data_IF_893192986475
#
_entry.id   IF_893192986475
#
_cell.length_a   1.000
_cell.length_b   1.000
_cell.length_c   1.000
_cell.angle_alpha   90.00
_cell.angle_beta   90.00
_cell.angle_gamma   90.00
#
_symmetry.space_group_name_H-M   'P 1'
#
loop_
_entity.id
_entity.type
_entity.pdbx_description
1 polymer ?
2 non-polymer ?
3 non-polymer ?
4 water ?
#
# COMPACT_ATOMS: atom_id res chain seq x y z
N UNK A 32 -7.36 1.91 20.85
CA UNK A 32 -7.84 3.08 21.66
C UNK A 32 -7.81 4.35 20.80
N UNK A 33 -8.97 4.96 20.49
CA UNK A 33 -10.31 4.42 20.69
C UNK A 33 -10.82 3.70 19.46
N UNK A 34 -10.34 2.48 19.20
CA UNK A 34 -10.81 1.58 18.11
C UNK A 34 -11.96 0.75 18.68
N UNK A 35 -13.02 0.57 17.90
CA UNK A 35 -14.19 -0.28 18.29
C UNK A 35 -13.96 -1.68 17.73
N UNK A 36 -14.18 -2.69 18.57
CA UNK A 36 -14.22 -4.11 18.18
C UNK A 36 -15.58 -4.65 18.56
N UNK A 37 -16.51 -4.85 17.61
CA UNK A 37 -17.84 -5.35 17.96
C UNK A 37 -17.85 -6.85 18.25
N UNK A 38 -16.84 -7.33 19.01
CA UNK A 38 -16.69 -8.75 19.43
C UNK A 38 -15.75 -8.79 20.64
N UNK A 39 -15.67 -9.95 21.31
CA UNK A 39 -14.99 -10.12 22.61
C UNK A 39 -13.67 -10.87 22.46
N UNK A 40 -12.76 -10.77 23.45
CA UNK A 40 -11.60 -11.65 23.51
C UNK A 40 -11.98 -13.14 23.43
N UNK A 41 -13.08 -13.55 24.06
CA UNK A 41 -13.57 -14.96 24.06
C UNK A 41 -13.86 -15.37 22.62
N UNK A 42 -14.45 -14.49 21.81
CA UNK A 42 -14.74 -14.74 20.38
C UNK A 42 -13.42 -15.05 19.68
N UNK A 43 -12.39 -14.24 19.95
CA UNK A 43 -11.05 -14.36 19.33
C UNK A 43 -10.44 -15.70 19.79
N UNK A 44 -10.50 -15.99 21.09
CA UNK A 44 -9.90 -17.22 21.70
C UNK A 44 -10.50 -18.46 21.03
N UNK A 45 -11.81 -18.44 20.81
CA UNK A 45 -12.53 -19.61 20.24
C UNK A 45 -12.03 -19.87 18.81
N UNK A 46 -11.65 -18.83 18.07
CA UNK A 46 -11.37 -18.90 16.61
C UNK A 46 -9.87 -19.02 16.34
N UNK A 47 -9.00 -19.00 17.34
CA UNK A 47 -7.54 -18.90 17.07
C UNK A 47 -6.80 -20.23 17.25
N UNK A 48 -7.49 -21.35 17.45
CA UNK A 48 -6.82 -22.64 17.67
C UNK A 48 -6.08 -22.66 18.99
N UNK A 49 -5.29 -23.71 19.22
CA UNK A 49 -4.74 -24.02 20.55
C UNK A 49 -3.29 -23.56 20.67
N UNK A 50 -2.63 -23.26 19.55
CA UNK A 50 -1.19 -22.86 19.47
C UNK A 50 -1.13 -21.48 18.80
N UNK A 51 -0.24 -20.63 19.26
CA UNK A 51 -0.07 -19.28 18.68
C UNK A 51 1.25 -19.28 17.93
N UNK A 52 1.18 -19.12 16.62
CA UNK A 52 2.35 -19.02 15.72
C UNK A 52 2.84 -17.57 15.70
N UNK A 53 4.15 -17.39 15.83
CA UNK A 53 4.79 -16.06 15.88
C UNK A 53 4.95 -15.56 14.44
N UNK A 54 4.60 -14.30 14.16
CA UNK A 54 4.84 -13.62 12.84
C UNK A 54 5.78 -12.44 13.09
N UNK A 55 7.08 -12.74 13.17
CA UNK A 55 8.14 -11.76 13.57
C UNK A 55 8.08 -10.51 12.68
N UNK A 56 8.08 -10.67 11.34
CA UNK A 56 8.21 -9.51 10.43
C UNK A 56 6.94 -8.64 10.51
N UNK A 57 5.78 -9.28 10.56
CA UNK A 57 4.50 -8.57 10.71
C UNK A 57 4.48 -7.81 12.04
N UNK A 58 4.96 -8.42 13.13
CA UNK A 58 4.95 -7.76 14.47
C UNK A 58 5.93 -6.58 14.46
N UNK A 59 7.16 -6.79 14.02
CA UNK A 59 8.16 -5.71 13.88
C UNK A 59 7.60 -4.58 13.01
N UNK A 60 7.02 -4.94 11.87
CA UNK A 60 6.49 -4.00 10.85
C UNK A 60 5.42 -3.09 11.42
N UNK A 61 4.40 -3.67 12.05
CA UNK A 61 3.28 -2.93 12.67
C UNK A 61 3.80 -2.03 13.79
N UNK A 62 4.71 -2.51 14.63
CA UNK A 62 5.34 -1.74 15.73
C UNK A 62 6.10 -0.54 15.18
N UNK A 63 6.98 -0.78 14.23
CA UNK A 63 7.82 0.27 13.63
C UNK A 63 6.92 1.26 12.86
N UNK A 64 5.94 0.75 12.11
CA UNK A 64 5.05 1.65 11.35
C UNK A 64 4.31 2.57 12.33
N UNK A 65 3.80 2.02 13.42
CA UNK A 65 3.00 2.78 14.42
C UNK A 65 3.89 3.82 15.12
N UNK A 66 5.14 3.49 15.44
CA UNK A 66 6.07 4.46 16.05
C UNK A 66 6.31 5.59 15.05
N UNK A 67 6.71 5.24 13.83
CA UNK A 67 7.04 6.23 12.77
C UNK A 67 5.86 7.19 12.60
N UNK A 68 4.63 6.67 12.54
CA UNK A 68 3.45 7.49 12.18
C UNK A 68 3.17 8.53 13.26
N UNK A 69 3.68 8.31 14.47
CA UNK A 69 3.39 9.14 15.66
C UNK A 69 4.59 10.01 16.00
N UNK A 70 5.77 9.78 15.41
CA UNK A 70 7.01 10.52 15.74
C UNK A 70 7.51 11.37 14.57
N UNK A 71 7.14 11.06 13.32
CA UNK A 71 7.71 11.77 12.14
C UNK A 71 6.71 12.83 11.68
N UNK A 72 7.18 13.89 10.97
CA UNK A 72 6.29 14.86 10.36
C UNK A 72 5.31 14.14 9.43
N UNK A 73 5.83 13.14 8.70
CA UNK A 73 5.04 12.19 7.89
C UNK A 73 5.97 11.14 7.31
N UNK A 74 5.38 10.08 6.76
CA UNK A 74 6.12 9.01 6.03
C UNK A 74 5.71 9.12 4.58
N UNK A 75 6.67 9.24 3.67
CA UNK A 75 6.41 9.15 2.21
C UNK A 75 7.01 7.86 1.67
N UNK A 76 6.28 7.20 0.77
CA UNK A 76 6.67 5.92 0.19
C UNK A 76 6.24 5.85 -1.27
N UNK A 77 6.77 4.86 -1.96
CA UNK A 77 6.56 4.60 -3.40
C UNK A 77 6.09 3.16 -3.54
N UNK A 78 5.21 2.93 -4.51
CA UNK A 78 4.84 1.59 -4.99
C UNK A 78 6.06 0.78 -5.36
N UNK A 79 6.16 -0.44 -4.86
CA UNK A 79 7.18 -1.42 -5.27
C UNK A 79 6.48 -2.69 -5.77
N UNK A 80 6.92 -3.25 -6.90
CA UNK A 80 6.35 -4.49 -7.48
C UNK A 80 7.42 -5.58 -7.64
N UNK A 81 8.66 -5.34 -7.24
CA UNK A 81 9.68 -6.41 -7.08
C UNK A 81 10.47 -6.17 -5.82
N UNK A 82 11.10 -7.24 -5.31
CA UNK A 82 12.01 -7.19 -4.15
C UNK A 82 13.12 -6.18 -4.38
N UNK A 83 13.69 -6.10 -5.60
CA UNK A 83 14.79 -5.16 -5.94
C UNK A 83 14.29 -3.70 -5.88
N UNK A 84 13.10 -3.39 -6.40
CA UNK A 84 12.56 -2.02 -6.28
C UNK A 84 12.49 -1.65 -4.79
N UNK A 85 12.01 -2.56 -3.95
CA UNK A 85 11.73 -2.26 -2.52
C UNK A 85 13.08 -2.07 -1.81
N UNK A 86 14.06 -2.89 -2.16
CA UNK A 86 15.47 -2.81 -1.68
C UNK A 86 16.08 -1.43 -2.01
N UNK A 87 15.87 -0.90 -3.22
CA UNK A 87 16.46 0.40 -3.60
C UNK A 87 15.73 1.51 -2.83
N UNK A 88 14.43 1.37 -2.61
CA UNK A 88 13.64 2.35 -1.83
C UNK A 88 14.22 2.46 -0.42
N UNK A 89 14.55 1.32 0.18
CA UNK A 89 15.07 1.31 1.58
C UNK A 89 16.48 1.87 1.53
N UNK A 90 17.26 1.45 0.53
CA UNK A 90 18.69 1.84 0.38
C UNK A 90 18.80 3.35 0.22
N UNK A 91 17.82 3.99 -0.41
CA UNK A 91 17.77 5.44 -0.64
C UNK A 91 17.23 6.18 0.59
N UNK A 92 16.80 5.48 1.65
CA UNK A 92 16.39 6.12 2.93
C UNK A 92 14.89 6.30 3.08
N UNK A 93 14.06 5.71 2.22
CA UNK A 93 12.59 5.73 2.45
C UNK A 93 12.30 4.76 3.61
N UNK A 94 11.33 5.13 4.44
CA UNK A 94 11.15 4.49 5.77
C UNK A 94 10.02 3.47 5.68
N UNK A 95 9.31 3.44 4.56
CA UNK A 95 8.17 2.53 4.33
C UNK A 95 8.10 2.10 2.86
N UNK A 96 7.39 1.01 2.60
CA UNK A 96 7.18 0.45 1.24
C UNK A 96 5.67 0.36 1.00
N UNK A 97 5.23 0.73 -0.20
CA UNK A 97 3.81 0.61 -0.60
C UNK A 97 3.69 -0.53 -1.59
N UNK A 98 2.77 -1.44 -1.34
CA UNK A 98 2.45 -2.57 -2.25
C UNK A 98 1.12 -2.22 -2.92
N UNK A 99 1.15 -1.93 -4.21
CA UNK A 99 -0.01 -1.47 -5.02
C UNK A 99 -0.67 -2.69 -5.67
N UNK A 100 -1.99 -2.81 -5.55
CA UNK A 100 -2.76 -3.89 -6.21
C UNK A 100 -2.81 -3.63 -7.70
N UNK A 101 -2.84 -2.35 -8.08
CA UNK A 101 -2.80 -1.90 -9.49
C UNK A 101 -1.52 -2.46 -10.11
N UNK A 102 -0.37 -2.33 -9.44
CA UNK A 102 0.94 -2.76 -10.00
C UNK A 102 0.98 -4.28 -10.09
N UNK A 103 0.45 -4.97 -9.08
CA UNK A 103 0.26 -6.43 -9.04
C UNK A 103 -0.53 -6.84 -10.29
N UNK A 104 -1.66 -6.15 -10.57
CA UNK A 104 -2.55 -6.43 -11.71
C UNK A 104 -1.73 -6.31 -13.00
N UNK A 105 -0.91 -5.27 -13.10
CA UNK A 105 -0.17 -4.93 -14.33
C UNK A 105 0.94 -5.95 -14.62
N UNK A 106 1.70 -6.37 -13.61
CA UNK A 106 3.04 -6.95 -13.93
C UNK A 106 3.57 -7.90 -12.86
N UNK A 107 2.82 -8.19 -11.79
CA UNK A 107 3.36 -9.03 -10.71
C UNK A 107 2.27 -9.82 -10.01
N UNK A 108 1.48 -10.59 -10.75
CA UNK A 108 0.40 -11.41 -10.15
C UNK A 108 0.65 -12.89 -10.49
N UNK A 109 -0.05 -13.76 -9.79
CA UNK A 109 0.19 -15.21 -9.76
C UNK A 109 -0.49 -15.87 -10.97
N UNK A 110 -1.28 -15.12 -11.72
CA UNK A 110 -1.81 -15.59 -13.03
C UNK A 110 -0.79 -15.27 -14.12
N UNK A 111 0.26 -14.49 -13.86
CA UNK A 111 1.22 -14.12 -14.90
C UNK A 111 0.55 -13.42 -16.07
N UNK A 112 -0.46 -12.59 -15.81
CA UNK A 112 -1.20 -11.83 -16.84
C UNK A 112 -0.98 -10.33 -16.61
N UNK A 113 -1.13 -9.53 -17.67
CA UNK A 113 -1.27 -8.06 -17.56
C UNK A 113 -2.74 -7.73 -17.45
N UNK A 114 -3.14 -7.18 -16.32
CA UNK A 114 -4.55 -6.82 -16.05
C UNK A 114 -4.65 -5.35 -15.74
N UNK A 115 -5.83 -4.76 -16.04
CA UNK A 115 -6.22 -3.50 -15.41
C UNK A 115 -6.71 -3.73 -13.96
N UNK A 116 -7.07 -2.64 -13.28
CA UNK A 116 -7.22 -2.65 -11.81
C UNK A 116 -8.65 -3.00 -11.44
N UNK A 117 -9.06 -4.26 -11.64
CA UNK A 117 -10.48 -4.68 -11.50
C UNK A 117 -10.57 -5.98 -10.70
N UNK A 118 -9.62 -6.23 -9.79
CA UNK A 118 -9.56 -7.43 -8.92
C UNK A 118 -9.68 -8.69 -9.78
N UNK A 119 -8.90 -8.76 -10.84
CA UNK A 119 -9.02 -9.84 -11.85
C UNK A 119 -8.06 -10.96 -11.49
N UNK A 120 -7.04 -10.67 -10.68
CA UNK A 120 -5.91 -11.60 -10.47
C UNK A 120 -6.19 -12.45 -9.23
N UNK A 121 -5.45 -13.57 -9.05
CA UNK A 121 -5.58 -14.42 -7.86
C UNK A 121 -5.26 -13.71 -6.53
N UNK A 122 -6.17 -13.84 -5.59
CA UNK A 122 -6.26 -13.07 -4.34
C UNK A 122 -5.01 -13.25 -3.48
N UNK A 123 -4.19 -14.26 -3.73
CA UNK A 123 -2.96 -14.45 -2.91
C UNK A 123 -1.74 -13.74 -3.54
N UNK A 124 -1.89 -13.08 -4.69
CA UNK A 124 -0.77 -12.43 -5.43
C UNK A 124 -0.08 -11.39 -4.55
N UNK A 125 -0.88 -10.57 -3.86
CA UNK A 125 -0.38 -9.42 -3.08
C UNK A 125 0.48 -9.92 -1.93
N UNK A 126 -0.09 -10.78 -1.07
CA UNK A 126 0.66 -11.38 0.05
C UNK A 126 1.90 -12.11 -0.44
N UNK A 127 1.82 -12.84 -1.56
CA UNK A 127 3.02 -13.51 -2.12
C UNK A 127 4.10 -12.48 -2.43
N UNK A 128 3.74 -11.35 -3.03
CA UNK A 128 4.71 -10.30 -3.38
C UNK A 128 5.30 -9.68 -2.12
N UNK A 129 4.49 -9.47 -1.07
CA UNK A 129 4.99 -8.96 0.24
C UNK A 129 6.03 -9.94 0.78
N UNK A 130 5.83 -11.23 0.61
CA UNK A 130 6.82 -12.24 1.07
C UNK A 130 8.13 -12.07 0.30
N UNK A 131 8.05 -11.98 -1.02
CA UNK A 131 9.22 -11.83 -1.93
C UNK A 131 10.00 -10.57 -1.53
N UNK A 132 9.30 -9.48 -1.25
CA UNK A 132 9.94 -8.20 -0.88
C UNK A 132 10.70 -8.40 0.44
N UNK A 133 10.07 -8.98 1.46
CA UNK A 133 10.68 -9.21 2.77
C UNK A 133 11.87 -10.17 2.58
N UNK A 134 11.78 -11.09 1.63
CA UNK A 134 12.89 -12.03 1.30
C UNK A 134 14.09 -11.23 0.76
N UNK A 135 13.87 -10.34 -0.21
CA UNK A 135 14.89 -9.42 -0.74
C UNK A 135 15.49 -8.58 0.40
N UNK A 136 14.66 -7.98 1.27
CA UNK A 136 15.13 -7.15 2.40
C UNK A 136 15.94 -8.01 3.36
N UNK A 137 15.49 -9.23 3.59
CA UNK A 137 16.20 -10.16 4.51
C UNK A 137 17.60 -10.47 3.93
N UNK A 138 17.69 -10.66 2.61
CA UNK A 138 18.97 -10.95 1.94
C UNK A 138 19.88 -9.71 2.03
N UNK A 139 19.37 -8.51 1.74
CA UNK A 139 20.12 -7.25 1.96
C UNK A 139 20.66 -7.20 3.38
N UNK A 140 19.81 -7.45 4.38
CA UNK A 140 20.21 -7.43 5.80
C UNK A 140 21.38 -8.40 5.99
N UNK A 141 21.31 -9.56 5.35
CA UNK A 141 22.34 -10.63 5.48
C UNK A 141 23.68 -10.18 4.87
N UNK A 142 23.65 -9.59 3.68
CA UNK A 142 24.85 -9.01 3.00
C UNK A 142 25.47 -7.95 3.93
N UNK A 143 24.69 -6.92 4.29
CA UNK A 143 25.26 -5.77 5.04
C UNK A 143 25.81 -6.32 6.35
N UNK A 144 25.09 -7.25 6.99
CA UNK A 144 25.48 -7.82 8.30
C UNK A 144 26.80 -8.58 8.20
N UNK A 145 26.98 -9.37 7.14
CA UNK A 145 28.17 -10.24 6.89
C UNK A 145 29.40 -9.38 6.62
N UNK A 146 29.19 -8.11 6.25
CA UNK A 146 30.28 -7.13 6.00
C UNK A 146 30.48 -6.22 7.22
N UNK A 147 29.78 -6.45 8.34
CA UNK A 147 29.89 -5.60 9.54
C UNK A 147 29.31 -4.22 9.33
N UNK A 148 28.22 -4.10 8.58
CA UNK A 148 27.48 -2.81 8.42
C UNK A 148 26.08 -2.96 9.00
N UNK A 149 25.62 -1.94 9.73
CA UNK A 149 24.23 -1.78 10.24
C UNK A 149 23.75 -0.35 9.94
N UNK A 150 24.29 0.31 8.93
CA UNK A 150 23.97 1.73 8.63
C UNK A 150 22.59 1.83 7.95
N UNK A 151 22.08 0.78 7.29
CA UNK A 151 20.71 0.76 6.71
C UNK A 151 19.83 -0.08 7.62
N UNK A 152 18.65 0.42 7.98
CA UNK A 152 17.59 -0.39 8.60
C UNK A 152 16.72 -1.04 7.52
N UNK A 153 16.87 -2.34 7.30
CA UNK A 153 16.37 -3.01 6.06
C UNK A 153 14.88 -3.30 6.15
N UNK A 154 14.36 -3.55 7.35
CA UNK A 154 12.97 -4.04 7.57
C UNK A 154 12.02 -2.86 7.64
N UNK A 155 11.88 -2.16 6.53
CA UNK A 155 10.92 -1.04 6.38
C UNK A 155 9.53 -1.65 6.37
N UNK A 156 8.58 -1.07 7.11
CA UNK A 156 7.20 -1.57 7.11
C UNK A 156 6.57 -1.47 5.72
N UNK A 157 5.80 -2.51 5.35
CA UNK A 157 5.08 -2.61 4.05
C UNK A 157 3.60 -2.35 4.31
N UNK A 158 3.04 -1.38 3.61
CA UNK A 158 1.57 -1.16 3.62
C UNK A 158 1.01 -1.68 2.31
N UNK A 159 0.08 -2.62 2.38
CA UNK A 159 -0.37 -3.47 1.24
C UNK A 159 -1.84 -3.25 0.94
N UNK A 160 -2.13 -3.25 -0.35
CA UNK A 160 -3.47 -3.12 -0.96
C UNK A 160 -4.21 -4.47 -0.89
N UNK A 161 -5.31 -4.54 -0.13
CA UNK A 161 -6.21 -5.71 -0.11
C UNK A 161 -7.45 -5.48 -0.99
N UNK A 162 -7.48 -4.39 -1.73
CA UNK A 162 -8.59 -4.06 -2.68
C UNK A 162 -9.89 -4.00 -1.86
N UNK A 163 -10.97 -4.60 -2.36
CA UNK A 163 -12.26 -4.74 -1.67
C UNK A 163 -12.40 -6.16 -1.12
N UNK A 164 -11.30 -6.88 -1.02
CA UNK A 164 -11.19 -8.12 -0.21
C UNK A 164 -11.44 -9.36 -1.02
N UNK A 165 -11.69 -9.25 -2.33
CA UNK A 165 -11.78 -10.41 -3.25
C UNK A 165 -13.00 -11.25 -2.85
N UNK A 166 -14.02 -10.59 -2.34
CA UNK A 166 -15.37 -11.15 -2.21
C UNK A 166 -16.03 -10.57 -1.01
N UNK A 167 -16.44 -11.41 -0.07
CA UNK A 167 -17.13 -11.01 1.16
C UNK A 167 -16.17 -10.95 2.34
N UNK A 168 -16.73 -10.78 3.55
CA UNK A 168 -15.95 -10.67 4.77
C UNK A 168 -15.03 -11.88 5.02
N UNK A 169 -15.40 -13.09 4.58
CA UNK A 169 -14.53 -14.26 4.84
C UNK A 169 -13.30 -14.15 3.93
N UNK A 170 -13.48 -13.64 2.73
CA UNK A 170 -12.35 -13.41 1.78
C UNK A 170 -11.42 -12.34 2.37
N UNK A 171 -12.01 -11.30 2.97
CA UNK A 171 -11.26 -10.24 3.70
C UNK A 171 -10.46 -10.88 4.83
N UNK A 172 -11.10 -11.71 5.63
CA UNK A 172 -10.46 -12.44 6.76
C UNK A 172 -9.22 -13.19 6.24
N UNK A 173 -9.35 -13.90 5.12
CA UNK A 173 -8.22 -14.72 4.57
C UNK A 173 -7.06 -13.85 4.03
N UNK A 174 -7.35 -12.79 3.27
CA UNK A 174 -6.28 -11.92 2.68
C UNK A 174 -5.56 -11.17 3.83
N UNK A 175 -6.30 -10.71 4.83
CA UNK A 175 -5.68 -10.10 6.01
C UNK A 175 -4.68 -11.09 6.65
N UNK A 176 -5.09 -12.33 6.94
CA UNK A 176 -4.16 -13.31 7.57
C UNK A 176 -2.99 -13.57 6.62
N UNK A 177 -3.24 -13.75 5.33
CA UNK A 177 -2.17 -14.01 4.34
C UNK A 177 -1.13 -12.86 4.39
N UNK A 178 -1.57 -11.62 4.52
CA UNK A 178 -0.66 -10.45 4.54
C UNK A 178 0.18 -10.47 5.82
N UNK A 179 -0.42 -10.87 6.94
CA UNK A 179 0.31 -10.96 8.24
C UNK A 179 1.34 -12.09 8.14
N UNK A 180 0.94 -13.24 7.60
CA UNK A 180 1.90 -14.35 7.33
C UNK A 180 3.07 -13.84 6.49
N UNK A 181 2.80 -13.03 5.47
CA UNK A 181 3.82 -12.51 4.52
C UNK A 181 4.70 -11.44 5.20
N UNK A 182 4.23 -10.83 6.28
CA UNK A 182 5.01 -9.83 7.03
C UNK A 182 4.61 -8.40 6.68
N UNK A 183 3.40 -8.15 6.17
CA UNK A 183 2.90 -6.77 5.99
C UNK A 183 2.75 -6.10 7.36
N UNK A 184 2.96 -4.79 7.43
CA UNK A 184 2.81 -3.96 8.65
C UNK A 184 1.43 -3.32 8.70
N UNK A 185 0.83 -3.08 7.54
CA UNK A 185 -0.48 -2.43 7.39
C UNK A 185 -1.14 -2.90 6.12
N UNK A 186 -2.47 -2.83 6.07
CA UNK A 186 -3.28 -3.35 4.93
C UNK A 186 -4.45 -2.40 4.73
N UNK A 187 -4.79 -2.08 3.48
CA UNK A 187 -5.90 -1.15 3.20
C UNK A 187 -7.02 -1.88 2.47
N UNK A 188 -8.24 -1.43 2.76
CA UNK A 188 -9.51 -1.96 2.25
C UNK A 188 -10.40 -0.80 1.83
N UNK A 189 -11.05 -0.95 0.68
CA UNK A 189 -11.88 0.11 0.08
C UNK A 189 -13.34 -0.36 -0.05
N UNK A 190 -14.24 0.58 -0.23
CA UNK A 190 -15.70 0.38 -0.10
C UNK A 190 -16.33 0.31 -1.50
N UNK A 191 -15.57 -0.14 -2.50
CA UNK A 191 -16.05 -0.49 -3.87
C UNK A 191 -16.55 -1.94 -3.91
N UNK A 192 -17.48 -2.26 -4.82
CA UNK A 192 -17.95 -3.66 -5.06
C UNK A 192 -16.82 -4.47 -5.71
N UNK A 193 -16.45 -5.59 -5.09
CA UNK A 193 -15.28 -6.43 -5.47
C UNK A 193 -15.47 -6.95 -6.90
N UNK A 194 -16.67 -7.42 -7.25
CA UNK A 194 -17.03 -8.02 -8.58
C UNK A 194 -17.05 -6.98 -9.71
N UNK A 195 -17.18 -5.68 -9.41
CA UNK A 195 -17.20 -4.58 -10.43
C UNK A 195 -16.18 -3.50 -10.01
N UNK A 196 -15.16 -3.93 -9.24
CA UNK A 196 -14.18 -2.99 -8.64
C UNK A 196 -13.28 -2.41 -9.75
N UNK A 197 -12.75 -1.20 -9.53
CA UNK A 197 -12.08 -0.39 -10.58
C UNK A 197 -10.94 0.40 -9.95
N UNK A 198 -9.97 0.80 -10.77
CA UNK A 198 -8.96 1.86 -10.48
C UNK A 198 -9.71 3.04 -9.81
N UNK A 199 -9.10 3.64 -8.80
CA UNK A 199 -9.63 4.83 -8.09
C UNK A 199 -9.83 6.01 -9.03
N UNK A 200 -9.26 5.99 -10.24
CA UNK A 200 -9.38 7.09 -11.24
C UNK A 200 -10.07 6.59 -12.51
N UNK A 201 -10.83 5.49 -12.42
CA UNK A 201 -11.77 5.00 -13.47
C UNK A 201 -13.17 5.53 -13.15
N UNK A 202 -13.97 5.86 -14.18
CA UNK A 202 -15.39 6.21 -14.01
C UNK A 202 -16.22 4.99 -13.60
N UNK A 203 -17.46 5.23 -13.16
CA UNK A 203 -18.48 4.19 -12.89
C UNK A 203 -18.13 3.30 -11.71
N UNK A 204 -17.49 3.85 -10.67
CA UNK A 204 -17.20 3.16 -9.39
C UNK A 204 -18.53 2.90 -8.65
N UNK A 205 -18.61 1.77 -7.96
CA UNK A 205 -19.82 1.31 -7.21
C UNK A 205 -19.45 1.16 -5.73
N UNK A 206 -20.06 1.96 -4.86
CA UNK A 206 -19.94 1.84 -3.40
C UNK A 206 -20.78 0.64 -2.93
N UNK A 207 -20.33 -0.05 -1.88
CA UNK A 207 -21.18 -0.99 -1.10
C UNK A 207 -21.77 -0.19 0.07
N UNK A 208 -22.87 -0.66 0.71
CA UNK A 208 -23.44 0.05 1.84
C UNK A 208 -22.39 0.26 2.94
N UNK A 209 -22.57 1.34 3.70
CA UNK A 209 -21.69 1.68 4.84
C UNK A 209 -21.52 0.44 5.71
N UNK A 210 -22.62 -0.21 6.11
CA UNK A 210 -22.62 -1.36 7.07
C UNK A 210 -21.76 -2.50 6.51
N UNK A 211 -21.85 -2.76 5.21
CA UNK A 211 -21.03 -3.79 4.53
C UNK A 211 -19.55 -3.44 4.63
N UNK A 212 -19.18 -2.16 4.41
CA UNK A 212 -17.76 -1.72 4.44
C UNK A 212 -17.21 -1.85 5.86
N UNK A 213 -18.01 -1.46 6.88
CA UNK A 213 -17.63 -1.62 8.31
C UNK A 213 -17.45 -3.13 8.61
N UNK A 214 -18.33 -3.99 8.10
CA UNK A 214 -18.22 -5.45 8.33
C UNK A 214 -16.87 -5.93 7.77
N UNK A 215 -16.43 -5.41 6.62
CA UNK A 215 -15.09 -5.80 6.10
C UNK A 215 -14.01 -5.34 7.06
N UNK A 216 -14.15 -4.14 7.63
CA UNK A 216 -13.11 -3.63 8.55
C UNK A 216 -13.09 -4.46 9.82
N UNK A 217 -14.25 -4.94 10.28
CA UNK A 217 -14.34 -5.83 11.47
C UNK A 217 -13.68 -7.17 11.13
N UNK A 218 -13.93 -7.72 9.93
CA UNK A 218 -13.30 -8.98 9.47
C UNK A 218 -11.78 -8.82 9.51
N UNK A 219 -11.25 -7.68 9.12
CA UNK A 219 -9.78 -7.43 9.03
C UNK A 219 -9.19 -7.37 10.44
N UNK A 220 -9.87 -6.72 11.39
CA UNK A 220 -9.37 -6.61 12.78
C UNK A 220 -9.48 -7.99 13.41
N UNK A 221 -10.52 -8.73 13.08
CA UNK A 221 -10.68 -10.09 13.66
C UNK A 221 -9.52 -10.98 13.20
N UNK A 222 -9.15 -10.89 11.93
CA UNK A 222 -8.02 -11.66 11.34
C UNK A 222 -6.73 -11.30 12.08
N UNK A 223 -6.48 -10.01 12.29
CA UNK A 223 -5.26 -9.57 13.00
C UNK A 223 -5.28 -10.06 14.45
N UNK A 224 -6.41 -9.95 15.14
CA UNK A 224 -6.50 -10.37 16.57
C UNK A 224 -6.30 -11.89 16.65
N UNK A 225 -6.83 -12.62 15.69
CA UNK A 225 -6.72 -14.10 15.67
C UNK A 225 -5.25 -14.48 15.46
N UNK A 226 -4.51 -13.75 14.62
CA UNK A 226 -3.08 -14.03 14.37
C UNK A 226 -2.23 -13.49 15.54
N UNK A 227 -2.78 -12.66 16.43
CA UNK A 227 -2.08 -12.07 17.59
C UNK A 227 -1.08 -10.99 17.18
N UNK A 228 -1.44 -10.13 16.22
CA UNK A 228 -0.52 -9.11 15.65
C UNK A 228 -1.25 -7.77 15.54
N UNK A 229 -0.63 -6.66 16.02
CA UNK A 229 -1.27 -5.36 16.02
C UNK A 229 -1.25 -4.66 14.64
N UNK A 230 -1.61 -5.38 13.57
CA UNK A 230 -1.46 -4.91 12.16
C UNK A 230 -2.24 -3.61 11.97
N UNK A 231 -1.69 -2.64 11.25
CA UNK A 231 -2.38 -1.35 10.99
C UNK A 231 -3.48 -1.62 9.95
N UNK A 232 -4.68 -1.08 10.18
CA UNK A 232 -5.78 -1.21 9.19
C UNK A 232 -6.11 0.18 8.65
N UNK A 233 -6.05 0.33 7.32
CA UNK A 233 -6.39 1.59 6.60
C UNK A 233 -7.73 1.38 5.93
N UNK A 234 -8.67 2.29 6.17
CA UNK A 234 -9.98 2.29 5.48
C UNK A 234 -9.95 3.36 4.39
N UNK A 235 -9.98 2.92 3.15
CA UNK A 235 -10.11 3.80 1.97
C UNK A 235 -11.58 3.99 1.66
N UNK A 236 -12.01 5.21 1.35
CA UNK A 236 -13.32 5.42 0.67
C UNK A 236 -13.10 5.90 -0.75
N UNK A 237 -13.96 5.40 -1.65
CA UNK A 237 -14.05 5.77 -3.08
C UNK A 237 -15.27 6.70 -3.30
N UNK A 238 -15.83 7.26 -2.21
CA UNK A 238 -17.13 7.97 -2.24
C UNK A 238 -16.97 9.41 -2.77
N UNK A 239 -15.74 9.87 -3.02
CA UNK A 239 -15.48 11.21 -3.60
C UNK A 239 -15.97 11.25 -5.04
N UNK A 240 -15.72 10.19 -5.80
CA UNK A 240 -16.03 10.12 -7.24
C UNK A 240 -17.18 9.13 -7.51
N UNK A 241 -17.48 8.20 -6.61
CA UNK A 241 -18.45 7.11 -6.85
C UNK A 241 -19.87 7.66 -6.88
N UNK A 242 -20.56 7.39 -7.99
CA UNK A 242 -21.91 7.88 -8.32
C UNK A 242 -22.92 6.73 -8.27
N UNK A 243 -22.48 5.52 -7.91
CA UNK A 243 -23.35 4.31 -7.85
C UNK A 243 -23.18 3.57 -6.51
N UNK A 244 -24.29 3.00 -6.04
CA UNK A 244 -24.39 2.27 -4.75
C UNK A 244 -25.16 0.96 -5.02
N UNK A 245 -24.75 -0.16 -4.41
CA UNK A 245 -25.32 -1.51 -4.74
C UNK A 245 -26.73 -1.65 -4.18
N UNK A 246 -27.01 -1.04 -3.03
CA UNK A 246 -28.19 -1.31 -2.18
C UNK A 246 -28.51 -0.07 -1.34
N UNK A 247 -29.80 0.24 -1.22
CA UNK A 247 -30.36 1.29 -0.33
C UNK A 247 -30.57 0.75 1.09
N UNK A 248 -30.06 -0.44 1.43
CA UNK A 248 -30.35 -1.12 2.73
C UNK A 248 -29.97 -0.20 3.91
N UNK A 249 -28.87 0.55 3.83
CA UNK A 249 -28.33 1.34 4.98
C UNK A 249 -28.90 2.76 4.99
N UNK A 250 -29.62 3.10 6.07
CA UNK A 250 -30.13 4.45 6.41
C UNK A 250 -29.07 5.54 6.20
N UNK A 251 -27.80 5.25 6.48
CA UNK A 251 -26.69 6.25 6.40
C UNK A 251 -26.37 6.62 4.93
N UNK A 252 -26.75 5.79 3.96
CA UNK A 252 -26.37 6.01 2.54
C UNK A 252 -27.52 6.68 1.77
N UNK A 253 -28.75 6.59 2.27
CA UNK A 253 -29.97 7.04 1.54
C UNK A 253 -29.94 8.54 1.26
N UNK A 254 -29.43 9.40 2.17
CA UNK A 254 -29.34 10.83 1.90
C UNK A 254 -28.63 11.17 0.56
N UNK A 255 -27.77 10.29 0.06
CA UNK A 255 -26.95 10.53 -1.15
C UNK A 255 -27.68 10.02 -2.39
N UNK A 256 -28.73 9.21 -2.19
CA UNK A 256 -29.53 8.59 -3.28
C UNK A 256 -30.31 9.70 -4.01
N UNK A 257 -30.38 9.61 -5.34
CA UNK A 257 -31.17 10.53 -6.20
C UNK A 257 -32.57 9.95 -6.39
N UNK A 258 -32.71 8.63 -6.29
CA UNK A 258 -33.95 7.91 -6.64
C UNK A 258 -33.88 7.26 -8.02
N UNK A 259 -32.83 7.48 -8.80
CA UNK A 259 -32.64 6.71 -10.06
C UNK A 259 -31.99 5.35 -9.73
N UNK A 260 -32.33 4.34 -10.54
CA UNK A 260 -31.69 2.99 -10.57
C UNK A 260 -31.31 2.67 -12.01
N UNK A 261 -30.29 1.84 -12.20
CA UNK A 261 -29.75 1.47 -13.54
C UNK A 261 -30.32 0.10 -13.94
N UNK A 262 -30.07 -0.34 -15.17
CA UNK A 262 -30.36 -1.72 -15.68
C UNK A 262 -29.93 -2.76 -14.66
N UNK A 263 -28.71 -2.63 -14.13
CA UNK A 263 -28.07 -3.60 -13.20
C UNK A 263 -28.78 -3.51 -11.84
N UNK A 264 -29.50 -2.42 -11.60
CA UNK A 264 -30.22 -2.17 -10.34
C UNK A 264 -29.36 -1.43 -9.33
N UNK A 265 -28.25 -0.82 -9.76
CA UNK A 265 -27.43 0.07 -8.89
C UNK A 265 -28.19 1.36 -8.63
N UNK A 266 -28.00 1.94 -7.44
CA UNK A 266 -28.60 3.22 -7.04
C UNK A 266 -27.63 4.34 -7.39
N UNK A 267 -28.15 5.40 -8.04
CA UNK A 267 -27.39 6.64 -8.35
C UNK A 267 -27.29 7.46 -7.07
N UNK A 268 -26.09 7.94 -6.74
CA UNK A 268 -25.77 8.77 -5.53
C UNK A 268 -25.00 10.01 -5.96
N UNK A 269 -25.04 11.05 -5.12
CA UNK A 269 -24.30 12.32 -5.30
C UNK A 269 -22.88 12.13 -4.75
N UNK A 270 -21.95 11.75 -5.62
CA UNK A 270 -20.50 11.68 -5.34
C UNK A 270 -20.03 13.05 -4.85
N UNK A 271 -18.98 13.08 -4.04
CA UNK A 271 -18.25 14.32 -3.70
C UNK A 271 -17.71 14.25 -2.31
N UNK A 272 -17.27 15.39 -1.77
CA UNK A 272 -16.55 15.41 -0.48
C UNK A 272 -17.53 15.13 0.66
N UNK A 273 -18.81 15.48 0.51
CA UNK A 273 -19.82 15.20 1.56
C UNK A 273 -19.99 13.67 1.67
N UNK A 274 -20.03 12.93 0.55
CA UNK A 274 -20.18 11.46 0.62
C UNK A 274 -18.90 10.86 1.22
N UNK A 275 -17.73 11.23 0.70
CA UNK A 275 -16.40 10.82 1.20
C UNK A 275 -16.32 11.03 2.72
N UNK A 276 -16.78 12.19 3.21
CA UNK A 276 -16.66 12.60 4.64
C UNK A 276 -17.54 11.68 5.48
N UNK A 277 -18.75 11.40 5.00
CA UNK A 277 -19.72 10.54 5.68
C UNK A 277 -19.03 9.19 5.94
N UNK A 278 -18.44 8.61 4.89
CA UNK A 278 -17.87 7.24 4.89
C UNK A 278 -16.66 7.23 5.83
N UNK A 279 -15.76 8.20 5.63
CA UNK A 279 -14.60 8.44 6.49
C UNK A 279 -15.01 8.42 7.93
N UNK A 280 -16.09 9.12 8.28
CA UNK A 280 -16.54 9.24 9.70
C UNK A 280 -17.15 7.92 10.15
N UNK A 281 -17.92 7.26 9.28
CA UNK A 281 -18.47 5.93 9.60
C UNK A 281 -17.32 4.93 9.83
N UNK A 282 -16.20 5.01 9.10
CA UNK A 282 -15.14 3.97 9.16
C UNK A 282 -14.15 4.23 10.32
N UNK A 283 -14.04 5.46 10.80
CA UNK A 283 -12.98 5.91 11.75
C UNK A 283 -12.89 5.05 13.00
N UNK A 284 -14.02 4.63 13.63
CA UNK A 284 -13.94 3.79 14.83
C UNK A 284 -13.33 2.40 14.57
N UNK A 285 -13.37 1.96 13.31
CA UNK A 285 -13.04 0.59 12.87
C UNK A 285 -11.69 0.54 12.13
N UNK A 286 -10.99 1.66 11.95
CA UNK A 286 -9.71 1.67 11.19
C UNK A 286 -8.70 2.55 11.91
N UNK A 287 -7.43 2.27 11.72
CA UNK A 287 -6.35 3.06 12.39
C UNK A 287 -6.12 4.36 11.62
N UNK A 288 -6.34 4.34 10.31
CA UNK A 288 -5.93 5.44 9.41
C UNK A 288 -6.99 5.53 8.33
N UNK A 289 -7.36 6.75 7.91
CA UNK A 289 -8.42 7.00 6.91
C UNK A 289 -7.81 7.58 5.64
N UNK A 290 -8.34 7.20 4.49
CA UNK A 290 -7.82 7.58 3.16
C UNK A 290 -9.00 7.90 2.24
N UNK A 291 -9.05 9.12 1.75
CA UNK A 291 -10.02 9.56 0.73
C UNK A 291 -9.33 9.51 -0.63
N UNK A 292 -9.73 8.60 -1.51
CA UNK A 292 -9.26 8.62 -2.93
C UNK A 292 -9.69 9.95 -3.54
N UNK A 293 -8.77 10.61 -4.23
CA UNK A 293 -8.93 11.99 -4.76
C UNK A 293 -8.73 11.96 -6.28
N UNK A 294 -9.47 12.76 -7.03
CA UNK A 294 -9.35 12.84 -8.51
C UNK A 294 -8.36 13.94 -8.93
N UNK A 295 -7.58 14.50 -8.00
CA UNK A 295 -6.81 15.75 -8.25
C UNK A 295 -6.07 16.15 -6.97
N UNK A 296 -4.78 16.52 -7.06
CA UNK A 296 -4.00 16.85 -5.87
C UNK A 296 -4.34 18.28 -5.44
N UNK A 297 -5.32 18.42 -4.56
CA UNK A 297 -5.91 19.72 -4.18
C UNK A 297 -5.77 19.88 -2.67
N UNK A 298 -4.95 20.83 -2.24
CA UNK A 298 -4.61 20.99 -0.80
C UNK A 298 -5.81 21.51 -0.02
N UNK A 299 -6.70 22.28 -0.66
CA UNK A 299 -7.87 22.87 0.04
C UNK A 299 -8.88 21.77 0.37
N UNK A 300 -9.23 20.97 -0.62
CA UNK A 300 -9.98 19.70 -0.50
C UNK A 300 -9.36 18.86 0.63
N UNK A 301 -8.06 18.60 0.56
CA UNK A 301 -7.34 17.76 1.55
C UNK A 301 -7.60 18.33 2.95
N UNK A 302 -7.46 19.65 3.11
CA UNK A 302 -7.60 20.33 4.42
C UNK A 302 -9.04 20.18 4.92
N UNK A 303 -10.02 20.30 4.03
CA UNK A 303 -11.48 20.25 4.38
C UNK A 303 -11.80 18.84 4.87
N UNK A 304 -11.34 17.83 4.14
CA UNK A 304 -11.47 16.41 4.56
C UNK A 304 -10.82 16.20 5.93
N UNK A 305 -9.56 16.59 6.09
CA UNK A 305 -8.83 16.43 7.37
C UNK A 305 -9.65 17.04 8.51
N UNK A 306 -10.11 18.28 8.35
CA UNK A 306 -10.81 19.08 9.39
C UNK A 306 -12.15 18.42 9.72
N UNK A 307 -12.83 17.88 8.71
CA UNK A 307 -14.10 17.13 8.87
C UNK A 307 -13.86 15.90 9.77
N UNK A 308 -12.81 15.13 9.47
CA UNK A 308 -12.50 13.91 10.28
C UNK A 308 -12.11 14.33 11.71
N UNK A 309 -11.20 15.28 11.86
CA UNK A 309 -10.58 15.59 13.19
C UNK A 309 -11.59 16.25 14.14
N UNK A 310 -12.66 16.82 13.56
CA UNK A 310 -13.77 17.47 14.29
C UNK A 310 -14.46 16.44 15.17
N UNK A 311 -14.56 15.18 14.71
CA UNK A 311 -15.14 14.11 15.53
C UNK A 311 -14.06 13.18 16.07
N UNK A 312 -12.92 13.06 15.39
CA UNK A 312 -11.85 12.10 15.76
C UNK A 312 -10.52 12.86 15.82
N UNK A 313 -10.34 13.70 16.85
CA UNK A 313 -9.09 14.44 17.02
C UNK A 313 -7.85 13.53 16.86
N UNK A 314 -6.90 13.93 16.02
CA UNK A 314 -5.58 13.27 15.94
C UNK A 314 -5.61 12.02 15.09
N UNK A 315 -6.74 11.75 14.40
CA UNK A 315 -6.90 10.52 13.57
C UNK A 315 -5.85 10.52 12.45
N UNK A 316 -5.08 9.44 12.32
CA UNK A 316 -4.09 9.28 11.23
C UNK A 316 -4.83 9.34 9.89
N UNK A 317 -4.31 10.07 8.93
CA UNK A 317 -4.85 10.06 7.54
C UNK A 317 -3.73 9.64 6.59
N UNK A 318 -4.13 9.19 5.40
CA UNK A 318 -3.23 8.72 4.34
C UNK A 318 -3.64 9.39 3.02
N UNK A 319 -2.68 9.63 2.14
CA UNK A 319 -2.96 10.39 0.91
C UNK A 319 -2.21 9.75 -0.25
N UNK A 320 -2.97 9.43 -1.28
CA UNK A 320 -2.51 8.91 -2.57
C UNK A 320 -2.03 10.11 -3.39
N UNK A 321 -0.72 10.23 -3.53
CA UNK A 321 -0.08 11.20 -4.45
C UNK A 321 -0.08 10.57 -5.84
N UNK A 322 -1.19 10.70 -6.57
CA UNK A 322 -1.47 9.82 -7.73
C UNK A 322 -0.60 10.20 -8.91
N UNK A 323 0.04 9.20 -9.55
CA UNK A 323 0.70 9.42 -10.82
C UNK A 323 -0.25 9.65 -12.01
N UNK A 324 -1.57 9.47 -11.82
CA UNK A 324 -2.56 9.77 -12.89
C UNK A 324 -2.88 11.27 -12.91
N UNK A 325 -2.29 12.04 -11.98
CA UNK A 325 -2.33 13.53 -11.92
C UNK A 325 -1.17 14.04 -12.75
N UNK A 326 -1.37 15.10 -13.54
CA UNK A 326 -0.30 15.78 -14.30
C UNK A 326 0.25 16.88 -13.42
N UNK A 327 1.27 16.58 -12.63
CA UNK A 327 1.69 17.40 -11.46
C UNK A 327 2.06 18.81 -11.92
N UNK A 328 2.86 18.90 -12.98
CA UNK A 328 3.36 20.18 -13.52
C UNK A 328 2.25 20.95 -14.24
N UNK A 329 1.20 20.29 -14.72
CA UNK A 329 0.09 20.95 -15.43
C UNK A 329 -0.90 21.50 -14.39
N UNK A 330 -1.06 20.82 -13.26
CA UNK A 330 -2.04 21.20 -12.21
C UNK A 330 -1.39 22.17 -11.19
N UNK A 331 -0.11 22.01 -10.86
CA UNK A 331 0.51 22.78 -9.75
C UNK A 331 1.73 23.55 -10.24
N UNK A 332 1.98 24.74 -9.71
CA UNK A 332 3.24 25.46 -9.98
C UNK A 332 4.34 24.89 -9.09
N UNK A 333 5.60 25.18 -9.41
CA UNK A 333 6.78 24.45 -8.87
C UNK A 333 6.78 24.54 -7.34
N UNK A 334 6.42 25.69 -6.78
CA UNK A 334 6.45 25.94 -5.32
C UNK A 334 5.50 24.99 -4.59
N UNK A 335 4.30 24.79 -5.13
CA UNK A 335 3.25 23.92 -4.53
C UNK A 335 3.69 22.46 -4.65
N UNK A 336 4.26 22.05 -5.79
CA UNK A 336 4.72 20.64 -6.01
C UNK A 336 5.78 20.33 -4.96
N UNK A 337 6.66 21.29 -4.67
CA UNK A 337 7.81 21.07 -3.78
C UNK A 337 7.31 21.06 -2.32
N UNK A 338 6.25 21.78 -2.00
CA UNK A 338 5.74 21.96 -0.63
C UNK A 338 4.69 20.89 -0.30
N UNK A 339 4.21 20.13 -1.28
CA UNK A 339 2.89 19.45 -1.27
C UNK A 339 2.83 18.47 -0.10
N UNK A 340 3.79 17.55 -0.04
CA UNK A 340 3.78 16.49 1.01
C UNK A 340 3.91 17.14 2.39
N UNK A 341 4.79 18.14 2.55
CA UNK A 341 5.02 18.81 3.86
C UNK A 341 3.69 19.44 4.34
N UNK A 342 2.97 20.10 3.45
CA UNK A 342 1.67 20.73 3.78
C UNK A 342 0.69 19.63 4.22
N UNK A 343 0.62 18.54 3.46
CA UNK A 343 -0.31 17.42 3.72
C UNK A 343 0.02 16.82 5.08
N UNK A 344 1.31 16.68 5.41
CA UNK A 344 1.75 16.15 6.71
C UNK A 344 1.17 16.97 7.87
N UNK A 345 1.23 18.31 7.75
CA UNK A 345 0.79 19.22 8.83
C UNK A 345 -0.72 19.09 9.03
N UNK A 346 -1.47 18.67 8.01
CA UNK A 346 -2.94 18.51 8.13
C UNK A 346 -3.29 17.19 8.83
N UNK A 347 -2.39 16.20 8.85
CA UNK A 347 -2.65 14.88 9.47
C UNK A 347 -2.45 13.70 8.53
N UNK A 348 -2.04 13.94 7.28
CA UNK A 348 -1.72 12.89 6.28
C UNK A 348 -0.30 12.39 6.57
N UNK A 349 -0.20 11.45 7.50
CA UNK A 349 1.09 10.92 8.04
C UNK A 349 1.62 9.80 7.13
N UNK A 350 0.81 9.24 6.23
CA UNK A 350 1.32 8.25 5.26
C UNK A 350 0.94 8.71 3.84
N UNK A 351 1.94 9.05 3.04
CA UNK A 351 1.75 9.59 1.67
C UNK A 351 2.53 8.69 0.74
N UNK A 352 1.90 8.28 -0.36
CA UNK A 352 2.45 7.23 -1.24
C UNK A 352 2.12 7.58 -2.69
N UNK A 353 3.09 7.39 -3.56
CA UNK A 353 2.90 7.34 -5.04
C UNK A 353 2.67 5.87 -5.42
N UNK A 354 1.39 5.52 -5.58
CA UNK A 354 0.87 4.15 -5.77
C UNK A 354 1.58 3.47 -6.95
N UNK A 355 1.76 4.15 -8.08
CA UNK A 355 2.26 3.52 -9.32
C UNK A 355 3.70 3.94 -9.67
N UNK A 356 4.49 4.42 -8.72
CA UNK A 356 5.91 4.81 -8.96
C UNK A 356 6.69 3.64 -9.59
N UNK A 357 6.48 2.42 -9.09
CA UNK A 357 7.20 1.22 -9.57
C UNK A 357 6.91 0.95 -11.02
N UNK A 358 5.66 1.07 -11.42
CA UNK A 358 5.22 0.80 -12.80
C UNK A 358 5.91 1.81 -13.73
N UNK A 359 5.79 3.08 -13.39
CA UNK A 359 6.33 4.20 -14.21
C UNK A 359 7.86 4.11 -14.32
N UNK A 360 8.56 3.92 -13.20
CA UNK A 360 10.03 3.77 -13.20
C UNK A 360 10.44 2.57 -14.08
N UNK A 361 9.73 1.44 -13.98
CA UNK A 361 10.11 0.19 -14.69
C UNK A 361 9.85 0.37 -16.20
N UNK A 362 8.64 0.82 -16.54
CA UNK A 362 8.24 0.95 -17.96
C UNK A 362 9.07 2.06 -18.59
N UNK A 363 9.24 3.21 -17.90
CA UNK A 363 9.97 4.36 -18.49
C UNK A 363 11.44 3.97 -18.80
N UNK A 364 12.12 3.42 -17.80
CA UNK A 364 13.57 3.13 -17.85
C UNK A 364 13.85 2.06 -18.93
N UNK A 365 13.00 1.06 -19.11
CA UNK A 365 13.28 0.02 -20.13
C UNK A 365 12.94 0.60 -21.50
N UNK A 366 11.84 1.34 -21.63
CA UNK A 366 11.50 1.93 -22.94
C UNK A 366 12.67 2.81 -23.43
N UNK A 367 13.13 3.70 -22.54
CA UNK A 367 14.14 4.73 -22.87
C UNK A 367 15.44 4.05 -23.27
N UNK A 368 15.88 3.06 -22.50
CA UNK A 368 17.10 2.29 -22.83
C UNK A 368 16.90 1.55 -24.15
N UNK A 369 15.75 0.89 -24.33
CA UNK A 369 15.40 0.11 -25.55
C UNK A 369 15.41 0.99 -26.79
N UNK A 370 14.75 2.15 -26.72
CA UNK A 370 14.61 3.06 -27.88
C UNK A 370 15.99 3.52 -28.37
N UNK A 371 16.89 3.82 -27.44
CA UNK A 371 18.27 4.27 -27.70
C UNK A 371 19.12 3.09 -28.16
N UNK A 372 18.93 1.92 -27.54
CA UNK A 372 19.69 0.70 -27.89
C UNK A 372 19.32 0.32 -29.32
N UNK A 373 18.05 0.46 -29.71
CA UNK A 373 17.62 0.11 -31.09
C UNK A 373 18.55 0.87 -32.07
N UNK A 374 18.76 2.16 -31.88
CA UNK A 374 19.52 3.04 -32.80
C UNK A 374 21.03 2.91 -32.58
N UNK A 375 21.52 2.99 -31.33
CA UNK A 375 22.93 3.29 -31.01
C UNK A 375 23.62 2.14 -30.26
N UNK A 376 22.97 1.00 -30.06
CA UNK A 376 23.59 -0.17 -29.41
C UNK A 376 24.26 0.15 -28.09
N UNK A 377 25.53 -0.20 -27.94
CA UNK A 377 26.23 -0.17 -26.64
C UNK A 377 26.48 1.26 -26.16
N UNK A 378 26.35 2.28 -27.03
CA UNK A 378 26.41 3.69 -26.60
C UNK A 378 25.26 3.98 -25.64
N UNK A 379 24.07 3.45 -25.96
CA UNK A 379 22.83 3.61 -25.18
C UNK A 379 23.01 2.95 -23.83
N UNK A 380 23.60 1.75 -23.80
CA UNK A 380 23.80 1.01 -22.56
C UNK A 380 24.90 1.69 -21.73
N UNK A 381 25.99 2.13 -22.36
CA UNK A 381 27.06 2.86 -21.63
C UNK A 381 26.45 4.11 -20.97
N UNK A 382 25.48 4.78 -21.61
CA UNK A 382 24.83 5.96 -21.01
C UNK A 382 24.15 5.58 -19.69
N UNK A 383 23.46 4.44 -19.63
CA UNK A 383 22.81 3.98 -18.38
C UNK A 383 23.88 3.68 -17.34
N UNK A 384 24.89 2.90 -17.70
CA UNK A 384 26.03 2.56 -16.82
C UNK A 384 26.61 3.85 -16.24
N UNK A 385 26.83 4.87 -17.07
CA UNK A 385 27.37 6.17 -16.59
C UNK A 385 26.36 6.78 -15.61
N UNK A 386 25.07 6.70 -15.84
CA UNK A 386 24.09 7.26 -14.87
C UNK A 386 24.24 6.52 -13.54
N UNK A 387 24.51 5.22 -13.58
CA UNK A 387 24.61 4.34 -12.40
C UNK A 387 25.84 4.75 -11.60
N UNK A 388 26.95 4.95 -12.29
CA UNK A 388 28.22 5.40 -11.66
C UNK A 388 28.00 6.75 -10.96
N UNK A 389 27.26 7.68 -11.56
CA UNK A 389 26.93 8.99 -10.94
C UNK A 389 26.12 8.80 -9.65
N UNK A 390 25.17 7.87 -9.60
CA UNK A 390 24.29 7.63 -8.44
C UNK A 390 25.07 7.01 -7.27
N UNK A 391 26.24 6.41 -7.53
CA UNK A 391 27.12 5.86 -6.47
C UNK A 391 27.50 6.95 -5.46
N UNK A 392 27.53 8.21 -5.88
CA UNK A 392 27.76 9.38 -5.01
C UNK A 392 26.72 9.45 -3.88
N UNK A 393 25.54 8.83 -4.08
CA UNK A 393 24.38 8.95 -3.15
C UNK A 393 24.04 7.60 -2.53
N UNK A 394 24.94 6.62 -2.64
CA UNK A 394 24.83 5.32 -1.96
C UNK A 394 24.33 4.19 -2.87
N UNK A 395 24.07 4.44 -4.15
CA UNK A 395 23.70 3.37 -5.12
C UNK A 395 24.86 2.38 -5.24
N UNK A 396 24.61 1.07 -5.20
CA UNK A 396 25.67 0.03 -5.27
C UNK A 396 25.35 -1.06 -6.30
N UNK A 397 24.19 -1.02 -6.97
CA UNK A 397 23.74 -2.12 -7.85
C UNK A 397 24.57 -2.16 -9.13
N UNK A 398 25.33 -1.11 -9.44
CA UNK A 398 26.30 -1.15 -10.56
C UNK A 398 27.20 -2.37 -10.34
N UNK A 399 27.59 -2.63 -9.07
CA UNK A 399 28.36 -3.82 -8.59
C UNK A 399 27.36 -4.96 -8.34
N UNK A 400 26.74 -5.44 -9.42
CA UNK A 400 25.57 -6.36 -9.39
C UNK A 400 25.92 -7.68 -8.67
N UNK A 401 27.16 -8.14 -8.72
CA UNK A 401 27.57 -9.46 -8.18
C UNK A 401 27.36 -9.41 -6.66
N UNK A 402 27.88 -8.37 -5.97
CA UNK A 402 27.72 -8.16 -4.50
C UNK A 402 26.25 -7.88 -4.14
N UNK A 403 25.57 -7.05 -4.93
CA UNK A 403 24.19 -6.56 -4.71
C UNK A 403 23.22 -7.74 -4.45
N UNK A 404 23.34 -8.84 -5.22
CA UNK A 404 22.40 -10.00 -5.18
C UNK A 404 22.89 -11.08 -4.18
N UNK A 405 24.05 -10.90 -3.50
CA UNK A 405 24.49 -11.80 -2.42
C UNK A 405 25.55 -12.82 -2.83
N UNK A 406 26.32 -12.56 -3.89
CA UNK A 406 27.40 -13.47 -4.33
C UNK A 406 28.45 -13.57 -3.22
N UNK A 407 28.80 -12.44 -2.59
CA UNK A 407 29.72 -12.42 -1.46
C UNK A 407 29.17 -13.19 -0.28
N UNK A 408 27.90 -13.00 0.02
CA UNK A 408 27.24 -13.66 1.16
C UNK A 408 27.30 -15.19 0.96
N UNK A 409 26.89 -15.69 -0.20
CA UNK A 409 26.83 -17.16 -0.47
C UNK A 409 28.25 -17.72 -0.58
N UNK A 410 29.22 -16.92 -1.00
CA UNK A 410 30.66 -17.33 -0.98
C UNK A 410 31.16 -17.47 0.47
N UNK A 411 30.66 -16.67 1.41
CA UNK A 411 30.98 -16.85 2.85
C UNK A 411 30.30 -18.13 3.36
N UNK A 412 29.07 -18.40 2.93
CA UNK A 412 28.35 -19.65 3.29
C UNK A 412 29.18 -20.83 2.80
N UNK A 413 29.55 -20.86 1.52
CA UNK A 413 30.31 -21.97 0.90
C UNK A 413 31.61 -22.22 1.71
N UNK A 414 32.24 -21.15 2.20
CA UNK A 414 33.57 -21.20 2.85
C UNK A 414 33.43 -21.74 4.26
N UNK A 415 32.36 -21.38 4.97
CA UNK A 415 32.04 -21.98 6.28
C UNK A 415 31.77 -23.48 6.08
N UNK A 416 30.93 -23.82 5.11
CA UNK A 416 30.62 -25.26 4.84
C UNK A 416 31.91 -26.03 4.50
N UNK A 417 32.79 -25.48 3.65
CA UNK A 417 34.03 -26.15 3.20
C UNK A 417 35.16 -26.05 4.23
N UNK A 418 35.02 -25.20 5.25
CA UNK A 418 36.14 -24.63 6.04
C UNK A 418 36.80 -25.61 7.01
N UNK A 419 36.04 -26.26 7.90
CA UNK A 419 36.61 -27.09 8.98
C UNK A 419 36.96 -28.49 8.48
N UNK A 420 37.70 -29.29 9.26
CA UNK A 420 38.23 -30.58 8.75
C UNK A 420 37.23 -31.72 8.96
N UNK A 421 37.22 -32.67 8.01
CA UNK A 421 36.27 -33.81 7.86
C UNK A 421 34.84 -33.26 7.95
#
# INVERSE_FOLDING_TARGET
MRGSHHHHHHGSMDRAAQIKQIADSWNTPRFAGIVRPYTPEDVYRLRGSVQIEYTLARMGAERLWNLLHTEPYINALGALTGNQAMQQVKAGLKAIYLSGWQVAADANLAGQMYPDQSLYPANSGPQLVRNINNALRRADQIYHSEGRNDIYWFAPIVADAEAGFGGPLNVFEIMKAYIEAGAAGVHFEDQLASEKKCGHMGGKVLIPTQAAIRNLVAARLAADVMGVPTIIVARTDANAATLLTSDIDERDRPFCTGERTSEGFYRVRAGLDQAIARGLAYAPYADMIWCETSEPNLEEARRFAEAIHAQFPGKLLAYNCSPSFNWKKKLDDATIAAFQRELGAMGYKFQFVTLAGFHALNYSMFELARNYRDRGMAAYSELQQAEFAAEAYGYTATRHQREVGTGYFDEVAQVIAGGEISTTALTGSTEEEQFH
#
